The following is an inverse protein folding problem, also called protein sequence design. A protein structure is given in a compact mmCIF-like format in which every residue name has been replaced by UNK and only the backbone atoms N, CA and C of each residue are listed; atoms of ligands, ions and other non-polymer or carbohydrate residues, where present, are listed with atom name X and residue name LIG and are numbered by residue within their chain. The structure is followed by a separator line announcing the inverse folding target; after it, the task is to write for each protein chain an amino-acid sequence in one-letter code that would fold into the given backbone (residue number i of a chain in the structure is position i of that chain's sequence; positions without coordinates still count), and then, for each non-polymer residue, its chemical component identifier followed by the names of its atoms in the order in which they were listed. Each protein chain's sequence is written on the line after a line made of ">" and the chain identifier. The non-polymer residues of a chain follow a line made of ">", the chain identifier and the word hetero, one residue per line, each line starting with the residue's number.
data_IF_141917683236
#
_entry.id   IF_141917683236
#
_cell.length_a   1.000
_cell.length_b   1.000
_cell.length_c   1.000
_cell.angle_alpha   90.00
_cell.angle_beta   90.00
_cell.angle_gamma   90.00
#
_symmetry.space_group_name_H-M   'P 1'
#
loop_
_entity.id
_entity.type
_entity.pdbx_description
1 polymer ?
#
# COMPACT_ATOMS: atom_id res chain seq x y z
N UNK A 1 45.96 -63.89 -16.75
CA UNK A 1 46.25 -62.88 -17.93
C UNK A 1 45.22 -61.85 -17.68
N UNK A 2 45.95 -60.21 -17.24
CA UNK A 2 45.21 -59.67 -17.33
C UNK A 2 44.88 -58.40 -18.13
N UNK A 3 42.98 -58.73 -18.93
CA UNK A 3 42.64 -57.64 -19.67
C UNK A 3 42.50 -56.61 -19.45
N UNK A 4 43.29 -55.75 -19.79
CA UNK A 4 43.54 -54.41 -19.87
C UNK A 4 41.84 -54.08 -20.53
N UNK A 5 41.08 -53.60 -19.81
CA UNK A 5 39.84 -53.04 -20.55
C UNK A 5 40.56 -51.59 -21.50
N UNK A 6 40.25 -51.59 -22.79
CA UNK A 6 40.30 -50.38 -23.35
C UNK A 6 39.25 -49.07 -23.11
N UNK A 7 39.32 -48.02 -22.63
CA UNK A 7 38.16 -47.17 -22.31
C UNK A 7 38.16 -46.79 -23.60
N UNK A 8 37.33 -46.59 -24.28
CA UNK A 8 36.88 -46.16 -25.54
C UNK A 8 36.31 -44.39 -25.23
N UNK A 9 36.86 -43.35 -25.56
CA UNK A 9 36.42 -42.29 -25.64
C UNK A 9 35.25 -41.58 -25.99
N UNK A 10 34.59 -40.41 -25.35
CA UNK A 10 33.24 -40.13 -26.12
C UNK A 10 33.37 -39.62 -27.52
N UNK A 11 32.55 -39.86 -28.43
CA UNK A 11 32.94 -39.09 -29.74
C UNK A 11 32.33 -37.42 -29.90
N UNK A 12 32.77 -36.84 -30.52
CA UNK A 12 32.80 -35.50 -30.55
C UNK A 12 31.30 -35.06 -30.57
N UNK A 13 30.80 -35.97 -31.72
CA UNK A 13 28.61 -35.57 -32.06
C UNK A 13 28.14 -35.64 -30.22
N UNK A 14 28.65 -36.57 -29.73
CA UNK A 14 28.10 -37.04 -28.06
C UNK A 14 27.95 -35.92 -27.37
N UNK A 15 29.51 -35.59 -27.01
CA UNK A 15 30.21 -34.60 -26.82
C UNK A 15 29.52 -33.40 -26.27
N UNK A 16 28.98 -33.22 -28.18
CA UNK A 16 28.05 -31.89 -28.64
C UNK A 16 26.77 -31.74 -28.01
N UNK A 17 26.32 -32.83 -28.54
CA UNK A 17 24.80 -33.25 -27.87
C UNK A 17 24.78 -32.99 -26.20
N UNK A 18 25.49 -33.91 -25.76
CA UNK A 18 25.64 -33.13 -23.67
C UNK A 18 25.55 -32.01 -24.08
N UNK A 19 26.64 -31.24 -24.02
CA UNK A 19 26.97 -29.60 -23.95
C UNK A 19 25.21 -29.12 -24.69
N UNK A 20 24.64 -29.47 -25.92
CA UNK A 20 23.44 -28.82 -26.34
C UNK A 20 22.31 -29.04 -25.01
N UNK A 21 22.40 -30.57 -24.85
CA UNK A 21 20.54 -30.08 -23.58
C UNK A 21 21.64 -29.47 -22.19
N UNK A 22 22.80 -29.76 -21.57
CA UNK A 22 22.89 -29.47 -20.62
C UNK A 22 23.07 -27.81 -20.76
N UNK A 23 23.11 -26.85 -21.61
CA UNK A 23 23.03 -25.58 -22.10
C UNK A 23 21.65 -25.32 -22.19
N UNK A 24 20.98 -26.28 -23.00
CA UNK A 24 19.24 -26.00 -22.77
C UNK A 24 18.82 -26.27 -21.47
N UNK A 25 18.86 -27.21 -20.48
CA UNK A 25 18.98 -27.55 -19.47
C UNK A 25 19.07 -26.18 -18.38
N UNK A 26 20.51 -25.13 -18.08
CA UNK A 26 20.79 -24.19 -17.78
C UNK A 26 19.70 -23.06 -17.79
N UNK A 27 19.28 -22.66 -19.09
CA UNK A 27 18.60 -21.68 -19.82
C UNK A 27 17.33 -21.88 -19.23
N UNK A 28 16.57 -23.11 -18.82
CA UNK A 28 15.29 -23.55 -18.20
C UNK A 28 15.15 -23.25 -17.15
N UNK A 29 15.96 -23.77 -16.24
CA UNK A 29 16.60 -23.13 -14.77
C UNK A 29 16.68 -22.09 -14.61
N UNK A 30 17.00 -21.01 -15.59
CA UNK A 30 17.65 -19.76 -15.60
C UNK A 30 16.45 -19.18 -15.76
N UNK A 31 15.34 -19.29 -16.54
CA UNK A 31 13.71 -18.85 -16.42
C UNK A 31 13.06 -19.24 -15.46
N UNK A 32 12.71 -20.21 -14.61
CA UNK A 32 11.84 -20.91 -13.76
C UNK A 32 12.19 -20.16 -12.32
N UNK A 33 13.41 -19.95 -12.67
CA UNK A 33 13.85 -20.07 -10.98
C UNK A 33 13.41 -18.58 -10.42
N UNK A 34 13.87 -17.85 -10.67
CA UNK A 34 13.18 -16.10 -10.73
C UNK A 34 11.71 -16.00 -10.59
N UNK A 35 11.49 -16.81 -11.49
CA UNK A 35 9.65 -16.91 -11.21
C UNK A 35 9.29 -17.30 -10.02
N UNK A 36 9.79 -18.30 -10.17
CA UNK A 36 9.10 -19.12 -9.17
C UNK A 36 9.31 -18.59 -7.84
N UNK A 37 10.16 -18.07 -7.37
CA UNK A 37 10.82 -17.17 -6.31
C UNK A 37 9.83 -15.99 -6.46
N UNK A 38 9.25 -15.09 -6.90
CA UNK A 38 8.26 -13.85 -7.35
C UNK A 38 7.25 -14.15 -7.47
N UNK A 39 6.90 -15.31 -7.43
CA UNK A 39 5.49 -15.95 -7.12
C UNK A 39 5.08 -16.41 -6.01
N UNK A 40 5.93 -17.27 -5.61
CA UNK A 40 6.31 -17.60 -3.71
C UNK A 40 6.13 -16.52 -3.00
N UNK A 41 7.12 -15.53 -3.03
CA UNK A 41 6.78 -14.42 -2.60
C UNK A 41 5.44 -13.63 -2.30
N UNK A 42 5.02 -13.40 -3.68
CA UNK A 42 3.68 -12.77 -3.54
C UNK A 42 2.86 -13.27 -3.15
N UNK A 43 2.80 -14.67 -3.09
CA UNK A 43 1.69 -15.89 -2.50
C UNK A 43 1.25 -15.78 -1.10
N UNK A 44 3.12 -15.64 -0.64
CA UNK A 44 3.34 -15.34 0.78
C UNK A 44 2.74 -14.37 1.12
N UNK A 45 2.91 -13.61 0.67
CA UNK A 45 2.86 -11.84 1.29
C UNK A 45 1.00 -11.76 1.37
N UNK A 46 0.39 -12.14 0.33
CA UNK A 46 -1.23 -11.93 -0.05
C UNK A 46 -1.60 -13.08 0.95
N UNK A 47 -0.86 -13.94 1.91
CA UNK A 47 -2.06 -14.89 2.75
C UNK A 47 -1.50 -14.38 3.91
N UNK A 48 0.03 -13.39 4.35
CA UNK A 48 0.23 -13.16 5.58
C UNK A 48 -0.90 -11.70 5.78
N UNK A 49 -1.33 -10.70 4.59
CA UNK A 49 -1.78 -9.91 4.61
C UNK A 49 -2.92 -9.92 5.02
N UNK A 50 -3.73 -11.11 4.79
CA UNK A 50 -4.95 -11.89 4.94
C UNK A 50 -4.97 -11.95 6.28
N UNK A 51 -3.78 -12.39 7.06
CA UNK A 51 -4.02 -12.95 8.28
C UNK A 51 -3.74 -11.57 9.31
N UNK A 52 -2.68 -10.60 8.92
CA UNK A 52 -2.72 -9.61 9.66
C UNK A 52 -3.57 -8.50 9.34
N UNK A 53 -4.33 -8.58 9.00
CA UNK A 53 -5.57 -7.45 8.00
C UNK A 53 -6.89 -8.45 9.21
N UNK A 54 -7.04 -8.96 9.33
CA UNK A 54 -8.30 -10.01 10.20
C UNK A 54 -7.48 -9.92 11.70
N UNK A 55 -6.41 -9.89 12.05
CA UNK A 55 -5.86 -9.31 13.37
C UNK A 55 -6.47 -7.14 13.58
N UNK A 56 -5.64 -7.08 12.58
CA UNK A 56 -6.47 -5.53 12.66
C UNK A 56 -7.51 -5.16 13.40
N UNK A 57 -8.60 -5.82 12.20
CA UNK A 57 -9.62 -5.59 12.77
C UNK A 57 -10.41 -5.92 14.25
N UNK A 58 -9.56 -7.31 14.45
CA UNK A 58 -9.73 -7.63 15.73
C UNK A 58 -9.48 -6.39 16.65
N UNK A 59 -8.22 -5.61 16.34
CA UNK A 59 -7.88 -4.83 17.64
C UNK A 59 -8.69 -3.51 17.12
N UNK A 60 -9.04 -3.11 16.18
CA UNK A 60 -9.67 -1.85 16.05
C UNK A 60 -11.18 -2.36 16.72
N UNK A 61 -11.80 -3.51 16.73
CA UNK A 61 -12.98 -3.65 17.56
C UNK A 61 -12.69 -3.95 19.25
N UNK A 62 -11.59 -4.41 19.70
CA UNK A 62 -11.20 -4.33 20.85
C UNK A 62 -10.64 -3.18 21.42
N UNK A 63 -9.77 -1.85 20.74
CA UNK A 63 -9.83 -0.62 21.22
C UNK A 63 -11.09 0.05 21.07
N UNK A 64 -11.85 0.29 20.53
CA UNK A 64 -13.04 0.23 19.80
C UNK A 64 -12.87 1.64 19.15
N UNK A 65 -14.05 2.48 18.73
CA UNK A 65 -14.37 3.36 18.07
C UNK A 65 -14.81 4.60 18.98
N UNK A 66 -14.28 6.02 18.87
CA UNK A 66 -14.98 7.17 19.74
C UNK A 66 -16.05 7.59 19.14
N UNK A 67 -16.81 8.34 19.70
CA UNK A 67 -17.76 9.32 19.31
C UNK A 67 -17.50 9.81 18.14
N UNK A 68 -18.54 9.59 17.03
CA UNK A 68 -18.40 10.52 15.64
C UNK A 68 -18.62 11.86 15.44
N UNK A 69 -19.33 12.05 16.80
CA UNK A 69 -19.61 13.85 16.74
C UNK A 69 -18.05 14.54 17.15
N UNK A 70 -16.62 13.93 17.57
CA UNK A 70 -15.53 13.92 17.93
C UNK A 70 -14.59 13.69 16.99
N UNK A 71 -15.18 13.09 15.76
CA UNK A 71 -14.02 13.19 14.47
C UNK A 71 -14.07 14.23 14.06
N UNK A 72 -15.54 15.17 13.92
CA UNK A 72 -15.04 16.17 13.41
C UNK A 72 -14.15 17.11 13.76
N UNK A 73 -13.38 17.01 14.65
CA UNK A 73 -12.03 17.88 15.53
C UNK A 73 -11.29 16.95 14.46
N UNK A 74 -10.77 16.07 14.29
CA UNK A 74 -9.66 15.73 12.97
C UNK A 74 -9.58 16.91 12.02
N UNK A 75 -10.95 16.83 11.51
CA UNK A 75 -11.32 17.21 9.89
C UNK A 75 -12.70 18.12 10.05
N UNK A 76 -13.20 19.53 10.14
CA UNK A 76 -14.19 20.56 10.78
C UNK A 76 -15.10 20.33 9.83
N UNK A 77 -14.39 20.31 8.09
CA UNK A 77 -15.17 20.68 7.10
C UNK A 77 -15.80 18.89 6.46
N UNK A 78 -15.35 18.04 7.26
CA UNK A 78 -15.58 16.39 6.84
C UNK A 78 -16.65 15.75 8.02
N UNK A 79 -17.61 15.10 7.03
CA UNK A 79 -18.73 14.80 7.46
C UNK A 79 -18.17 13.24 7.92
N UNK A 80 -18.48 12.58 8.78
CA UNK A 80 -17.87 11.04 9.58
C UNK A 80 -18.54 10.04 8.39
N UNK A 81 -19.71 10.27 8.07
CA UNK A 81 -20.94 9.97 7.30
C UNK A 81 -20.50 8.82 5.93
N UNK A 82 -19.58 10.26 5.25
CA UNK A 82 -19.39 11.10 3.95
C UNK A 82 -18.09 11.17 3.56
N UNK A 83 -16.92 10.31 4.41
CA UNK A 83 -15.42 10.96 4.42
C UNK A 83 -14.95 9.88 5.27
N UNK A 84 -13.61 9.32 4.80
CA UNK A 84 -12.84 8.50 5.29
C UNK A 84 -11.66 9.50 6.60
N UNK A 85 -11.36 8.68 7.66
CA UNK A 85 -10.41 9.06 8.54
C UNK A 85 -9.64 8.18 8.86
N UNK A 86 -8.36 8.77 8.94
CA UNK A 86 -7.06 7.61 9.89
C UNK A 86 -7.58 7.20 11.29
N UNK A 87 -7.58 6.21 11.12
CA UNK A 87 -7.78 5.50 12.47
C UNK A 87 -6.86 5.83 13.52
N UNK A 88 -5.60 6.23 13.23
CA UNK A 88 -4.62 6.61 14.67
C UNK A 88 -5.16 7.92 14.94
N UNK A 89 -5.95 8.72 14.23
CA UNK A 89 -6.25 9.90 14.70
C UNK A 89 -7.33 9.62 15.45
N UNK A 90 -8.50 9.22 14.96
CA UNK A 90 -9.89 8.35 15.60
C UNK A 90 -9.77 7.86 17.32
N UNK A 91 -8.79 6.66 16.74
CA UNK A 91 -8.40 6.51 18.29
C UNK A 91 -7.89 7.45 19.47
N UNK A 92 -6.80 8.83 19.08
CA UNK A 92 -5.99 9.27 19.95
C UNK A 92 -7.29 10.66 20.28
N UNK A 93 -8.52 10.35 19.77
CA UNK A 93 -9.43 11.50 19.94
C UNK A 93 -9.54 11.30 22.00
N UNK A 94 -9.70 11.89 22.51
CA UNK A 94 -10.36 11.96 24.09
C UNK A 94 -11.70 11.63 24.03
N UNK A 95 -11.64 10.79 24.92
CA UNK A 95 -13.24 10.29 25.25
C UNK A 95 -13.73 11.15 26.19
N UNK A 96 -14.86 11.34 26.02
CA UNK A 96 -15.78 12.35 26.72
C UNK A 96 -15.90 11.49 28.30
N UNK A 97 -16.21 9.97 28.15
CA UNK A 97 -16.60 9.25 28.97
C UNK A 97 -15.60 8.80 29.96
N UNK A 98 -14.34 8.72 29.55
CA UNK A 98 -13.39 8.49 30.31
C UNK A 98 -11.58 9.55 29.46
N UNK A 99 -11.91 10.72 30.11
CA UNK A 99 -11.31 11.69 29.74
C UNK A 99 -9.67 11.20 30.23
N UNK A 100 -9.65 10.06 30.63
CA UNK A 100 -7.96 9.80 31.33
C UNK A 100 -7.61 8.88 30.31
N UNK A 101 -8.34 7.69 29.66
CA UNK A 101 -8.07 7.39 29.13
C UNK A 101 -7.09 7.45 27.63
N UNK A 102 -5.97 8.09 27.70
CA UNK A 102 -5.56 8.19 26.32
C UNK A 102 -4.72 7.05 25.96
N UNK A 103 -5.18 6.49 24.62
CA UNK A 103 -3.96 5.56 23.73
C UNK A 103 -2.95 6.58 23.19
N UNK A 104 -2.00 6.49 23.39
CA UNK A 104 -1.32 7.37 22.84
C UNK A 104 -0.07 6.81 20.89
N UNK A 105 -1.51 6.83 20.53
CA UNK A 105 -1.12 5.56 18.92
C UNK A 105 -0.57 6.53 18.02
N UNK A 106 1.02 6.07 17.70
CA UNK A 106 2.17 6.58 16.90
C UNK A 106 2.09 5.85 15.75
N UNK A 107 2.44 6.51 14.55
CA UNK A 107 3.18 5.47 13.39
C UNK A 107 3.66 4.26 13.32
N UNK A 108 4.25 4.41 14.38
CA UNK A 108 5.40 2.80 14.54
C UNK A 108 4.73 2.36 15.84
N UNK A 109 3.61 2.60 16.13
CA UNK A 109 3.35 1.94 17.48
C UNK A 109 3.55 0.67 17.50
N UNK A 110 3.87 -0.05 18.41
CA UNK A 110 4.06 -1.81 18.35
C UNK A 110 3.05 -2.44 18.05
N UNK A 111 2.05 -2.29 18.44
CA UNK A 111 0.76 -3.09 18.24
C UNK A 111 0.17 -2.92 16.44
N UNK A 112 0.89 -1.86 16.06
CA UNK A 112 0.73 -2.06 14.68
C UNK A 112 1.18 -2.62 14.07
N UNK A 113 2.48 -3.28 13.97
CA UNK A 113 3.29 -4.42 13.84
C UNK A 113 3.35 -5.90 13.87
N UNK A 114 2.84 -6.48 12.49
CA UNK A 114 3.18 -7.66 12.87
C UNK A 114 3.76 -8.82 12.48
N UNK A 115 4.39 -9.86 12.86
CA UNK A 115 3.20 -10.65 13.80
C UNK A 115 3.24 -9.56 15.30
N UNK A 116 2.30 -9.83 15.90
CA UNK A 116 1.98 -9.16 17.22
C UNK A 116 2.32 -9.94 18.41
N UNK A 117 3.78 -10.18 17.83
CA UNK A 117 4.72 -10.70 19.11
C UNK A 117 5.98 -10.06 20.25
N UNK A 118 6.13 -10.08 21.39
CA UNK A 118 7.54 -9.58 21.75
C UNK A 118 8.70 -10.42 20.68
N UNK A 119 9.19 -9.48 20.20
CA UNK A 119 10.93 -10.32 19.29
C UNK A 119 11.71 -9.78 20.51
N UNK A 120 12.07 -11.19 20.61
CA UNK A 120 13.65 -10.84 21.89
C UNK A 120 14.34 -10.32 21.16
N UNK A 121 15.12 -9.65 21.78
CA UNK A 121 16.76 -9.09 21.29
C UNK A 121 17.89 -9.98 20.49
N UNK A 122 18.08 -9.71 18.92
CA UNK A 122 18.63 -10.27 18.12
C UNK A 122 17.92 -11.11 17.41
N UNK A 123 16.68 -11.05 16.76
CA UNK A 123 15.66 -11.67 16.06
C UNK A 123 15.41 -10.85 14.99
N UNK A 124 15.10 -11.22 13.78
CA UNK A 124 14.53 -10.39 12.65
C UNK A 124 13.37 -9.64 13.07
N UNK A 125 13.56 -8.35 12.69
CA UNK A 125 12.49 -7.35 13.49
C UNK A 125 11.21 -7.94 12.52
N UNK A 126 10.05 -7.44 13.05
CA UNK A 126 8.40 -6.69 12.71
C UNK A 126 8.88 -6.42 11.08
N UNK A 127 7.90 -7.48 9.95
CA UNK A 127 8.29 -7.03 8.90
C UNK A 127 7.19 -6.50 8.14
N UNK A 128 5.85 -6.28 9.11
CA UNK A 128 4.72 -5.47 8.56
C UNK A 128 4.32 -4.92 9.19
N UNK A 129 3.15 -4.09 8.69
CA UNK A 129 2.64 -2.96 9.23
C UNK A 129 1.40 -2.67 8.74
N UNK A 130 0.42 -2.39 9.86
CA UNK A 130 -0.92 -2.07 9.50
C UNK A 130 -1.40 -0.82 9.60
N UNK A 131 -2.25 -0.23 8.84
CA UNK A 131 -2.58 1.56 9.07
C UNK A 131 -4.48 0.88 8.56
N UNK A 132 -5.13 1.81 9.31
CA UNK A 132 -6.76 1.76 9.03
C UNK A 132 -7.15 2.91 8.05
N UNK A 133 -7.74 3.16 7.27
CA UNK A 133 -8.94 4.40 7.46
C UNK A 133 -10.51 4.09 7.48
N UNK A 134 -11.02 4.96 8.26
CA UNK A 134 -12.52 4.54 8.93
C UNK A 134 -13.39 5.13 8.52
N UNK A 135 -14.92 5.23 8.37
CA UNK A 135 -15.59 5.55 7.87
C UNK A 135 -16.91 5.17 8.77
N UNK A 136 -18.39 6.27 9.24
CA UNK A 136 -19.31 5.96 9.67
C UNK A 136 -19.87 4.77 8.43
N UNK A 137 -21.04 3.98 8.85
CA UNK A 137 -22.07 4.13 7.99
C UNK A 137 -23.38 4.19 8.75
N UNK A 138 -22.92 3.80 9.75
CA UNK A 138 -24.41 4.13 11.12
C UNK A 138 -23.94 4.36 12.31
N UNK A 139 -24.85 4.38 13.14
CA UNK A 139 -24.55 4.98 14.27
C UNK A 139 -23.76 3.70 15.42
N UNK A 140 -23.89 2.35 14.66
CA UNK A 140 -23.08 1.67 15.07
C UNK A 140 -22.27 0.49 14.62
N UNK A 141 -21.94 0.99 13.25
CA UNK A 141 -21.36 0.20 11.91
C UNK A 141 -20.47 1.23 11.57
N UNK A 142 -18.83 0.52 11.10
CA UNK A 142 -17.66 1.34 10.97
C UNK A 142 -17.41 0.49 9.54
N UNK A 143 -17.14 1.41 8.59
CA UNK A 143 -16.38 0.75 7.63
C UNK A 143 -15.06 1.12 7.52
N UNK A 144 -14.23 -0.29 8.14
CA UNK A 144 -13.24 0.04 8.10
C UNK A 144 -12.01 -0.15 6.83
N UNK A 145 -11.60 0.21 6.44
CA UNK A 145 -9.92 -0.47 5.38
C UNK A 145 -8.78 -0.07 5.68
N UNK A 146 -8.34 -1.44 6.09
CA UNK A 146 -7.10 -2.15 6.85
C UNK A 146 -5.91 -2.06 5.39
N UNK A 147 -4.94 -1.30 5.32
CA UNK A 147 -3.68 -1.32 4.42
C UNK A 147 -2.85 -2.27 5.65
N UNK A 148 -2.49 -3.15 4.77
CA UNK A 148 -1.14 -4.38 5.13
C UNK A 148 -0.04 -4.04 4.28
N UNK A 149 0.75 -2.99 4.91
CA UNK A 149 2.21 -2.77 4.22
C UNK A 149 3.27 -3.33 5.03
N UNK A 150 4.78 -3.45 4.43
CA UNK A 150 6.02 -3.65 4.65
C UNK A 150 7.13 -2.70 4.14
N UNK A 151 8.26 -2.84 4.61
CA UNK A 151 8.99 -2.01 4.42
C UNK A 151 9.92 -2.30 3.15
N UNK A 152 10.06 -0.67 2.21
CA UNK A 152 10.70 -1.24 1.06
C UNK A 152 11.87 -1.43 0.74
N UNK A 153 12.64 -1.16 1.91
CA UNK A 153 13.94 -1.18 2.14
C UNK A 153 14.10 -0.63 3.88
N UNK A 154 15.67 -1.18 4.10
CA UNK A 154 16.34 -0.68 5.50
C UNK A 154 16.96 0.65 5.53
N UNK A 155 16.17 1.62 6.62
CA UNK A 155 16.61 2.78 7.07
C UNK A 155 15.63 3.95 6.14
N UNK A 156 14.68 3.49 5.50
CA UNK A 156 14.12 4.13 3.86
C UNK A 156 12.75 4.93 5.37
N UNK A 157 12.51 5.65 5.36
CA UNK A 157 11.49 6.87 5.69
C UNK A 157 10.59 6.84 4.56
N UNK A 158 9.11 7.43 5.44
CA UNK A 158 7.55 7.11 4.75
C UNK A 158 7.18 8.45 5.01
N UNK A 159 6.47 8.89 3.63
CA UNK A 159 5.79 10.39 3.76
C UNK A 159 4.38 10.00 5.20
N UNK A 160 4.33 11.28 5.70
CA UNK A 160 3.21 11.17 6.56
C UNK A 160 2.41 12.15 6.09
N UNK A 161 0.26 11.87 6.82
CA UNK A 161 -0.32 13.25 6.66
C UNK A 161 0.03 14.32 6.96
N UNK A 162 0.86 14.68 7.59
CA UNK A 162 1.37 15.78 7.88
C UNK A 162 1.81 16.75 6.96
N UNK A 163 2.61 16.25 5.54
CA UNK A 163 3.15 16.51 4.42
C UNK A 163 5.06 16.40 5.01
N UNK A 164 4.99 15.19 6.13
CA UNK A 164 6.69 14.88 6.25
C UNK A 164 6.73 13.61 5.62
N UNK A 165 8.31 13.53 5.59
CA UNK A 165 9.16 12.28 5.06
C UNK A 165 9.62 11.63 6.27
N UNK A 166 9.62 11.71 7.62
CA UNK A 166 9.73 10.90 8.54
C UNK A 166 9.31 9.72 9.24
N UNK A 167 8.18 9.43 8.67
CA UNK A 167 8.04 8.43 9.13
C UNK A 167 7.92 6.95 8.71
N UNK A 168 8.33 6.24 9.71
CA UNK A 168 9.02 4.81 10.00
C UNK A 168 8.38 3.80 9.55
N UNK A 169 7.31 3.92 9.29
CA UNK A 169 6.46 2.76 8.18
C UNK A 169 5.78 3.35 7.53
N UNK A 170 5.22 2.40 5.80
CA UNK A 170 4.20 3.20 5.45
C UNK A 170 2.79 3.20 5.71
N UNK A 171 2.20 4.51 5.44
CA UNK A 171 1.09 4.90 6.26
C UNK A 171 0.44 5.69 4.87
N UNK A 172 -1.16 5.73 5.04
CA UNK A 172 -2.21 6.35 3.94
C UNK A 172 -1.80 7.87 3.96
N UNK A 173 -1.86 8.30 2.64
CA UNK A 173 -1.98 9.67 2.54
C UNK A 173 -2.43 10.38 1.48
N UNK A 174 -3.11 11.84 2.04
CA UNK A 174 -4.47 12.13 1.55
C UNK A 174 -3.54 12.51 -0.05
N UNK A 175 -4.09 12.92 -1.04
CA UNK A 175 -3.66 13.38 -2.09
C UNK A 175 -5.10 14.16 -3.37
N UNK A 176 -5.10 15.29 -3.46
CA UNK A 176 -5.95 16.05 -4.60
C UNK A 176 -5.79 15.26 -5.75
N UNK A 177 -7.15 14.76 -6.28
CA UNK A 177 -7.15 14.74 -7.52
C UNK A 177 -8.48 15.39 -8.45
N UNK A 178 -8.51 15.59 -9.53
CA UNK A 178 -9.77 16.16 -10.51
C UNK A 178 -9.78 15.43 -11.75
N UNK A 179 -10.93 14.43 -12.33
CA UNK A 179 -11.27 14.90 -13.74
C UNK A 179 -10.08 15.06 -14.35
N UNK A 180 -9.84 13.67 -15.00
CA UNK A 180 -9.03 13.99 -16.10
C UNK A 180 -9.95 14.16 -17.82
N UNK A 181 -9.07 12.91 -18.52
CA UNK A 181 -9.89 13.43 -20.00
C UNK A 181 -11.15 12.18 -20.38
N UNK A 182 -11.11 11.68 -19.58
CA UNK A 182 -12.43 10.71 -19.52
C UNK A 182 -12.70 10.05 -18.09
N UNK A 183 -14.21 9.20 -17.67
CA UNK A 183 -14.22 8.86 -16.60
C UNK A 183 -13.60 7.79 -15.62
N UNK A 184 -12.24 7.50 -16.15
CA UNK A 184 -11.72 6.88 -15.54
C UNK A 184 -10.10 7.40 -15.57
N UNK A 185 -9.82 8.22 -15.54
CA UNK A 185 -8.63 9.35 -15.95
C UNK A 185 -8.89 10.15 -14.32
N UNK A 186 -7.87 10.35 -13.65
CA UNK A 186 -7.77 11.09 -12.39
C UNK A 186 -6.69 11.74 -12.95
N UNK A 187 -6.65 13.52 -12.55
CA UNK A 187 -5.06 14.15 -12.53
C UNK A 187 -4.81 14.43 -11.21
N UNK A 188 -3.60 14.08 -10.75
CA UNK A 188 -3.38 14.49 -9.95
C UNK A 188 -2.86 16.10 -9.04
N UNK A 189 -3.39 16.63 -8.44
CA UNK A 189 -3.06 18.11 -8.16
C UNK A 189 -2.10 18.31 -7.21
N UNK A 190 -0.96 18.89 -7.23
CA UNK A 190 0.84 19.28 -6.71
C UNK A 190 0.58 20.13 -5.68
N UNK A 191 -0.43 20.43 -5.17
CA UNK A 191 -0.88 21.50 -4.70
C UNK A 191 -0.65 21.41 -2.97
N UNK A 192 -0.93 20.29 -2.54
CA UNK A 192 -1.01 19.44 -1.21
C UNK A 192 0.03 19.49 -0.18
N UNK A 193 1.40 19.41 -0.39
CA UNK A 193 2.60 19.59 0.22
C UNK A 193 3.99 20.31 -0.19
N UNK A 194 3.79 20.32 -1.87
CA UNK A 194 4.99 21.44 -2.68
C UNK A 194 6.19 20.17 -2.62
N UNK A 195 5.79 18.69 -1.88
CA UNK A 195 6.55 17.40 -2.20
C UNK A 195 6.01 17.29 -3.92
N UNK A 196 7.28 16.00 -4.19
CA UNK A 196 7.10 15.22 -5.28
C UNK A 196 6.08 14.32 -4.97
N UNK A 197 4.40 14.79 -5.09
CA UNK A 197 3.47 13.56 -4.94
C UNK A 197 3.53 12.67 -5.70
N UNK A 198 4.00 12.88 -7.10
CA UNK A 198 4.23 12.26 -8.41
C UNK A 198 4.74 10.70 -8.38
N UNK A 199 5.87 10.52 -7.40
CA UNK A 199 5.99 9.70 -6.99
C UNK A 199 5.42 8.20 -6.17
N UNK A 200 4.14 8.81 -6.03
CA UNK A 200 3.42 8.03 -4.65
C UNK A 200 2.63 7.01 -5.54
N UNK A 201 2.09 7.04 -6.87
CA UNK A 201 1.72 6.41 -7.98
C UNK A 201 2.62 5.37 -8.56
N UNK A 202 2.12 3.88 -8.63
CA UNK A 202 2.91 2.83 -9.51
C UNK A 202 1.61 2.00 -10.14
N UNK A 203 1.88 1.42 -11.23
CA UNK A 203 1.18 0.82 -12.14
C UNK A 203 0.86 -0.56 -10.77
N UNK A 204 -0.52 -0.63 -10.67
CA UNK A 204 -1.18 -1.68 -9.98
C UNK A 204 -1.62 -0.65 -8.57
N UNK A 205 -1.16 0.38 -8.15
CA UNK A 205 -0.81 0.89 -7.04
C UNK A 205 -2.69 0.92 -6.77
N UNK A 206 -3.13 0.69 -4.92
CA UNK A 206 -4.55 0.74 -4.12
C UNK A 206 -4.76 2.61 -3.98
N UNK A 207 -5.74 3.02 -4.44
CA UNK A 207 -6.15 4.33 -3.97
C UNK A 207 -7.24 4.07 -3.33
N UNK A 208 -7.55 4.54 -2.18
CA UNK A 208 -9.50 4.85 -1.97
C UNK A 208 -10.01 5.96 -1.81
N UNK A 209 -10.71 6.13 -2.11
CA UNK A 209 -11.74 7.35 -2.27
C UNK A 209 -11.97 8.29 -1.26
N UNK A 210 -11.71 9.02 -0.74
CA UNK A 210 -12.09 9.83 0.57
C UNK A 210 -13.59 9.82 0.93
N UNK A 211 -14.17 10.10 -0.01
CA UNK A 211 -15.72 10.18 0.28
C UNK A 211 -16.25 8.94 0.47
N UNK A 212 -16.31 7.87 -0.08
CA UNK A 212 -17.09 6.89 -0.20
C UNK A 212 -16.61 5.57 0.57
N UNK A 213 -15.10 5.64 0.62
CA UNK A 213 -14.31 4.54 1.36
C UNK A 213 -14.51 3.50 0.00
N UNK A 214 -14.57 3.84 -1.20
CA UNK A 214 -14.88 2.47 -2.37
C UNK A 214 -12.63 2.81 -2.78
N UNK A 215 -12.53 1.45 -3.09
CA UNK A 215 -11.18 1.11 -3.50
C UNK A 215 -11.35 0.96 -4.93
N UNK A 216 -10.50 1.60 -5.43
CA UNK A 216 -9.68 1.64 -6.52
C UNK A 216 -8.35 0.90 -7.30
N UNK A 217 -8.02 0.20 -8.21
CA UNK A 217 -6.82 -0.19 -8.66
C UNK A 217 -6.69 1.21 -9.90
N UNK A 218 -5.01 1.41 -9.86
CA UNK A 218 -4.85 2.49 -10.73
C UNK A 218 -4.15 1.14 -11.39
N UNK A 219 -4.95 1.32 -12.91
CA UNK A 219 -4.24 0.34 -13.96
C UNK A 219 -2.78 0.73 -14.25
N UNK A 220 -2.82 2.26 -14.97
CA UNK A 220 -1.52 2.81 -15.77
C UNK A 220 -1.27 4.21 -14.83
N UNK A 221 -0.06 4.56 -14.58
CA UNK A 221 0.34 5.64 -14.42
C UNK A 221 0.88 6.51 -15.32
N UNK A 222 0.22 7.85 -16.60
CA UNK A 222 0.84 8.36 -16.91
C UNK A 222 1.45 9.87 -16.87
N UNK A 223 2.84 9.70 -16.65
CA UNK A 223 3.42 10.96 -16.43
C UNK A 223 3.38 11.52 -18.27
N UNK A 224 2.47 12.48 -18.33
CA UNK A 224 2.47 13.04 -19.46
C UNK A 224 2.58 14.16 -19.91
N UNK A 225 3.49 14.68 -20.56
CA UNK A 225 4.43 15.88 -20.74
C UNK A 225 3.43 16.85 -21.15
N UNK A 226 4.13 18.30 -20.56
CA UNK A 226 4.17 19.44 -21.17
C UNK A 226 2.66 20.07 -21.89
N UNK A 227 1.70 20.45 -21.39
CA UNK A 227 1.13 21.34 -22.06
C UNK A 227 1.59 22.97 -21.63
N UNK A 228 2.55 23.31 -22.34
CA UNK A 228 2.97 24.78 -22.31
C UNK A 228 1.54 25.89 -22.33
N UNK A 229 0.89 26.06 -21.86
CA UNK A 229 0.00 27.07 -21.76
C UNK A 229 0.96 28.55 -21.29
N UNK A 230 1.29 29.04 -22.19
CA UNK A 230 2.64 30.10 -21.88
C UNK A 230 3.70 29.70 -21.40
N UNK A 231 5.05 30.72 -21.02
CA UNK A 231 6.08 30.62 -20.74
C UNK A 231 6.15 29.53 -19.08
N UNK A 232 5.47 29.19 -18.76
CA UNK A 232 4.81 28.16 -17.71
C UNK A 232 4.56 26.68 -17.69
N UNK A 233 5.73 25.93 -17.93
CA UNK A 233 5.56 24.37 -17.91
C UNK A 233 4.41 23.47 -16.79
N UNK A 234 3.27 23.09 -17.44
CA UNK A 234 2.03 22.51 -15.89
C UNK A 234 2.20 21.33 -16.44
N UNK A 235 3.07 20.26 -15.57
CA UNK A 235 3.02 18.69 -15.66
C UNK A 235 1.98 18.35 -15.27
N UNK A 236 1.32 17.32 -16.12
CA UNK A 236 0.00 16.63 -16.03
C UNK A 236 0.45 14.99 -15.73
N UNK A 237 -0.12 14.32 -14.32
CA UNK A 237 0.38 13.14 -14.03
C UNK A 237 -1.13 12.78 -13.70
N UNK A 238 -1.40 11.65 -15.00
CA UNK A 238 -2.43 10.93 -15.05
C UNK A 238 -2.66 9.78 -14.16
N UNK A 239 -3.45 9.11 -13.37
CA UNK A 239 -3.86 8.07 -12.87
C UNK A 239 -4.99 7.41 -13.86
N UNK A 240 -4.72 6.54 -14.65
CA UNK A 240 -5.59 5.23 -15.19
C UNK A 240 -6.30 4.23 -14.76
N UNK A 241 -7.44 4.33 -14.18
CA UNK A 241 -8.15 3.28 -13.28
C UNK A 241 -8.66 2.35 -14.26
N UNK A 242 -8.83 1.37 -13.35
CA UNK A 242 -9.06 -0.19 -13.46
C UNK A 242 -10.81 0.23 -13.85
N UNK A 243 -11.62 0.30 -12.97
CA UNK A 243 -12.84 0.88 -13.44
C UNK A 243 -13.33 2.59 -13.19
N UNK A 244 -14.65 2.69 -13.83
CA UNK A 244 -14.73 4.41 -13.75
C UNK A 244 -15.12 5.17 -12.48
N UNK A 245 -14.57 6.28 -12.78
CA UNK A 245 -14.34 6.74 -11.23
C UNK A 245 -16.10 7.46 -10.87
N UNK A 246 -16.00 7.65 -9.51
CA UNK A 246 -17.23 7.72 -9.25
C UNK A 246 -17.91 8.81 -8.40
N UNK A 247 -17.24 10.30 -8.90
CA UNK A 247 -17.25 10.99 -7.77
C UNK A 247 -18.32 11.53 -7.61
N UNK A 248 -18.38 11.96 -5.69
CA UNK A 248 -19.84 12.96 -5.36
C UNK A 248 -19.70 13.81 -6.45
N UNK A 249 -21.16 14.31 -6.21
CA UNK A 249 -22.00 15.37 -7.42
C UNK A 249 -21.18 17.20 -6.70
N UNK A 250 -21.20 18.09 -7.66
CA UNK A 250 -21.00 19.25 -7.17
C UNK A 250 -19.60 19.75 -6.66
N UNK A 251 -18.48 18.92 -7.47
CA UNK A 251 -17.46 19.18 -6.59
C UNK A 251 -16.28 19.13 -7.81
N UNK A 252 -15.67 19.93 -7.98
CA UNK A 252 -14.53 20.03 -8.97
C UNK A 252 -13.62 19.41 -9.01
N UNK A 253 -12.56 18.98 -7.71
CA UNK A 253 -11.59 17.80 -6.95
C UNK A 253 -12.05 17.38 -5.95
N UNK A 254 -11.41 16.35 -5.79
CA UNK A 254 -11.74 15.93 -4.65
C UNK A 254 -10.09 14.75 -3.92
N UNK A 255 -10.02 14.41 -2.79
CA UNK A 255 -9.19 13.82 -2.01
C UNK A 255 -9.59 12.43 -2.01
N UNK A 256 -8.08 11.16 -2.82
CA UNK A 256 -7.87 10.28 -2.45
C UNK A 256 -7.18 9.77 -1.38
N UNK A 257 -6.85 8.57 -0.78
CA UNK A 257 -6.00 8.14 0.28
C UNK A 257 -5.14 7.36 -0.93
N UNK A 258 -3.94 7.37 -0.66
CA UNK A 258 -2.60 6.62 -1.07
C UNK A 258 -1.39 6.11 0.08
N UNK A 259 -1.03 4.84 0.15
CA UNK A 259 0.22 4.86 0.63
C UNK A 259 1.25 4.56 -0.26
N UNK A 260 2.03 5.68 -0.13
CA UNK A 260 3.07 5.92 -0.84
C UNK A 260 4.54 5.48 -0.95
N UNK A 261 5.20 4.73 -1.70
CA UNK A 261 6.49 4.30 -1.25
C UNK A 261 7.52 5.14 -0.71
N UNK A 262 8.13 4.29 -0.47
CA UNK A 262 9.30 4.80 0.77
C UNK A 262 10.04 5.75 0.06
N UNK A 263 10.29 7.11 0.71
CA UNK A 263 11.30 8.17 -0.18
C UNK A 263 12.65 7.62 -0.98
N UNK A 264 12.35 7.91 -2.27
CA UNK A 264 13.50 7.22 -2.88
C UNK A 264 13.42 6.04 -3.52
N UNK A 265 12.39 5.80 -2.99
CA UNK A 265 11.83 4.11 -3.81
C UNK A 265 10.62 3.85 -4.69
N UNK A 266 10.68 3.29 -5.96
CA UNK A 266 9.37 3.20 -6.66
C UNK A 266 8.97 1.90 -6.08
N UNK A 267 9.33 1.42 -4.97
CA UNK A 267 8.62 -0.14 -4.80
C UNK A 267 7.65 0.09 -4.24
N UNK A 268 6.19 -0.24 -4.28
CA UNK A 268 4.90 -0.69 -3.87
C UNK A 268 4.84 -0.92 -2.43
N UNK A 269 4.82 -0.38 -1.61
CA UNK A 269 4.79 -1.39 -0.06
C UNK A 269 3.50 -1.88 0.59
N UNK A 270 2.68 -2.13 -0.65
CA UNK A 270 1.09 -1.90 -0.32
C UNK A 270 1.23 -3.45 -0.10
N UNK A 271 0.63 -4.48 0.66
CA UNK A 271 0.13 -6.18 0.47
C UNK A 271 -0.95 -5.99 -0.38
N UNK A 272 -1.56 -6.11 1.05
CA UNK A 272 -3.02 -6.40 1.12
C UNK A 272 -3.76 -5.15 1.58
N UNK A 273 -4.73 -4.51 0.65
CA UNK A 273 -5.91 -3.93 1.36
C UNK A 273 -7.53 -4.64 1.33
N UNK A 274 -7.66 -4.48 2.66
CA UNK A 274 -8.90 -5.41 3.32
C UNK A 274 -9.78 -4.49 3.65
N UNK A 275 -11.39 -4.26 3.46
CA UNK A 275 -12.47 -3.46 3.47
C UNK A 275 -13.33 -4.22 4.82
N UNK A 276 -13.99 -4.03 5.59
CA UNK A 276 -14.74 -4.58 6.36
C UNK A 276 -15.71 -3.48 6.81
N UNK A 277 -17.13 -3.81 7.17
CA UNK A 277 -18.07 -3.07 8.39
C UNK A 277 -18.04 -3.74 9.56
N UNK A 278 -17.60 -3.25 10.52
CA UNK A 278 -17.57 -3.57 11.80
C UNK A 278 -18.61 -3.10 12.46
N UNK A 279 -19.32 -3.77 13.31
CA UNK A 279 -20.35 -3.41 14.39
C UNK A 279 -19.77 -3.25 15.92
N UNK A 280 -19.73 -2.23 16.38
CA UNK A 280 -19.45 -1.46 17.73
C UNK A 280 -20.56 -1.60 18.92
#
# INVERSE_FOLDING_TARGET
>A
MYKRRRQFGFSLLEALMATGILGMGLVLIAMVFPVGIKLTGTSTERTIGAIAANEAFAKIQLWGIRDYDQWTKINPTDDPFQMCFDYRHVVNLPNPAQPLNFIDVQSDWPEFQYPSITIPAGQEPHKYHWSALCRAVDAQQVQATVFVTRRAGEGLLYYTQAGGQDGLWPSPVQVNVKMGGNSRELEVLTDTWGTDVFGFFGDNSTIVANHDGRIYRVLEYKAVNYEAVGDTPTIKNTLVLTEDWLPPLGLTSWTIWVVPPGVGSMRNPVISVVQKTLTF
#
